data_IF_724863828413
#
_entry.id   IF_724863828413
#
_cell.length_a   1.000
_cell.length_b   1.000
_cell.length_c   1.000
_cell.angle_alpha   90.00
_cell.angle_beta   90.00
_cell.angle_gamma   90.00
#
_symmetry.space_group_name_H-M   'P 1'
#
loop_
_entity.id
_entity.type
_entity.pdbx_description
1 polymer ?
#
# COMPACT_ATOMS: atom_id res chain seq x y z
N UNK A 1 64.61 -16.47 -29.88
CA UNK A 1 64.20 -15.59 -29.25
C UNK A 1 63.18 -16.11 -29.02
N UNK A 2 63.17 -16.60 -27.27
CA UNK A 2 61.73 -17.21 -26.96
C UNK A 2 61.07 -16.56 -26.41
N UNK A 3 59.74 -16.74 -27.05
CA UNK A 3 58.23 -16.51 -26.49
C UNK A 3 57.87 -16.71 -25.20
N UNK A 4 57.27 -16.00 -24.22
CA UNK A 4 56.64 -16.59 -22.95
C UNK A 4 55.35 -16.16 -23.31
N UNK A 5 54.75 -16.94 -23.12
CA UNK A 5 52.91 -17.36 -23.63
C UNK A 5 52.92 -17.13 -21.91
N UNK A 6 52.03 -16.07 -21.69
CA UNK A 6 51.15 -15.61 -20.18
C UNK A 6 50.11 -16.42 -20.37
N UNK A 7 49.74 -17.41 -19.36
CA UNK A 7 48.42 -17.53 -19.06
C UNK A 7 48.08 -16.95 -17.97
N UNK A 8 46.81 -16.73 -18.78
CA UNK A 8 45.77 -15.60 -17.97
C UNK A 8 44.85 -17.03 -16.79
N UNK A 9 45.35 -16.88 -15.62
CA UNK A 9 44.32 -17.08 -14.67
C UNK A 9 43.04 -16.24 -14.09
N UNK A 10 41.68 -16.65 -14.69
CA UNK A 10 40.28 -15.44 -14.83
C UNK A 10 40.33 -16.48 -13.36
N UNK A 11 40.24 -16.18 -11.96
CA UNK A 11 39.62 -16.13 -10.99
C UNK A 11 38.16 -15.91 -10.76
N UNK A 12 36.97 -16.93 -11.26
CA UNK A 12 36.08 -16.62 -11.08
C UNK A 12 35.31 -15.72 -9.80
N UNK A 13 35.24 -14.80 -9.24
CA UNK A 13 34.48 -14.68 -7.91
C UNK A 13 33.16 -15.19 -8.25
N UNK A 14 32.36 -16.29 -7.44
CA UNK A 14 31.06 -16.25 -7.33
C UNK A 14 30.95 -15.30 -6.39
N UNK A 15 29.78 -14.70 -6.58
CA UNK A 15 28.75 -14.21 -6.11
C UNK A 15 28.08 -14.78 -5.20
N UNK A 16 27.71 -14.84 -3.87
CA UNK A 16 26.87 -15.53 -3.11
C UNK A 16 25.80 -14.93 -3.29
N UNK A 17 24.46 -14.69 -4.57
CA UNK A 17 23.23 -14.17 -4.03
C UNK A 17 22.60 -14.95 -2.88
N UNK A 18 22.87 -14.55 -1.52
CA UNK A 18 21.78 -14.19 -0.70
C UNK A 18 20.51 -13.76 -0.62
N UNK A 19 20.05 -14.97 -1.36
CA UNK A 19 18.51 -14.68 -1.32
C UNK A 19 17.64 -14.92 0.42
N UNK A 20 16.78 -13.83 0.38
CA UNK A 20 16.01 -13.00 1.19
C UNK A 20 15.04 -14.22 1.23
N UNK A 21 15.42 -15.49 1.57
CA UNK A 21 14.86 -16.95 1.82
C UNK A 21 14.21 -16.86 3.10
N UNK A 22 12.86 -16.74 3.82
CA UNK A 22 12.74 -17.17 4.85
C UNK A 22 12.41 -18.96 4.91
N UNK A 23 13.16 -19.51 6.32
CA UNK A 23 13.63 -20.62 6.44
C UNK A 23 12.40 -21.08 6.92
N UNK A 24 11.63 -22.53 6.64
CA UNK A 24 10.52 -23.33 6.90
C UNK A 24 9.42 -23.05 7.06
N UNK A 25 8.42 -23.64 6.14
CA UNK A 25 6.59 -24.30 6.14
C UNK A 25 7.06 -25.40 5.57
N UNK A 26 6.95 -26.45 6.12
CA UNK A 26 6.85 -27.50 6.25
C UNK A 26 5.29 -27.62 6.69
N UNK A 27 4.52 -28.17 6.30
CA UNK A 27 3.10 -28.44 6.77
C UNK A 27 1.94 -29.26 5.93
N UNK A 28 2.12 -29.85 5.15
CA UNK A 28 1.60 -30.66 4.53
C UNK A 28 0.11 -31.07 5.61
N UNK A 29 -1.27 -30.58 5.72
CA UNK A 29 -1.85 -31.13 6.21
C UNK A 29 -3.33 -31.68 5.09
N UNK A 30 -2.99 -33.48 5.09
CA UNK A 30 -4.27 -33.92 3.82
C UNK A 30 -5.43 -34.27 5.38
N UNK A 31 -6.42 -33.40 5.41
CA UNK A 31 -7.77 -33.98 5.40
C UNK A 31 -8.96 -33.35 4.72
N UNK A 32 -9.35 -34.26 4.01
CA UNK A 32 -10.71 -34.48 2.77
C UNK A 32 -11.99 -34.97 3.70
N UNK A 33 -13.11 -34.27 4.19
CA UNK A 33 -14.20 -34.68 3.98
C UNK A 33 -15.48 -33.63 2.95
N UNK A 34 -15.82 -35.11 2.62
CA UNK A 34 -17.06 -34.64 1.29
C UNK A 34 -18.23 -33.93 2.26
N UNK A 35 -19.33 -33.60 1.45
CA UNK A 35 -20.26 -32.74 1.44
C UNK A 35 -21.50 -33.18 1.35
N UNK A 36 -22.35 -32.65 2.02
CA UNK A 36 -24.14 -32.99 2.61
C UNK A 36 -24.99 -31.84 1.94
N UNK A 37 -25.54 -32.69 0.75
CA UNK A 37 -26.30 -31.94 0.18
C UNK A 37 -27.45 -32.33 0.81
N UNK A 38 -28.67 -31.91 1.03
CA UNK A 38 -30.38 -31.84 1.52
C UNK A 38 -31.35 -30.34 1.58
N UNK A 39 -31.73 -30.01 0.54
CA UNK A 39 -32.94 -30.15 -0.17
C UNK A 39 -33.79 -28.97 0.33
N UNK A 40 -35.06 -28.54 -1.01
CA UNK A 40 -35.15 -27.18 -1.35
C UNK A 40 -36.58 -27.13 -0.50
N UNK A 41 -37.51 -26.13 0.24
CA UNK A 41 -38.63 -25.96 0.15
C UNK A 41 -38.94 -24.40 0.04
N UNK A 42 -39.38 -23.97 -1.34
CA UNK A 42 -40.34 -22.32 -1.40
C UNK A 42 -41.82 -23.24 -1.22
N UNK A 43 -42.61 -22.18 -1.19
CA UNK A 43 -42.68 -20.68 -1.07
C UNK A 43 -43.42 -19.91 -0.42
N UNK A 44 -43.64 -18.40 -0.30
CA UNK A 44 -45.43 -18.01 -0.87
C UNK A 44 -44.97 -16.44 -0.15
N UNK A 45 -44.92 -15.28 -1.26
CA UNK A 45 -45.69 -14.63 -1.48
C UNK A 45 -46.21 -13.43 0.01
N UNK A 46 -45.77 -12.35 -0.18
CA UNK A 46 -46.17 -10.88 -0.53
C UNK A 46 -45.97 -9.82 -0.25
N UNK A 47 -46.26 -9.09 -1.40
CA UNK A 47 -45.82 -7.49 -2.01
C UNK A 47 -46.27 -6.54 -0.58
N UNK A 48 -45.61 -5.27 -0.67
CA UNK A 48 -46.02 -4.33 -1.13
C UNK A 48 -44.80 -3.12 -0.78
N UNK A 49 -44.90 -1.85 -1.76
CA UNK A 49 -43.86 -0.55 -1.98
C UNK A 49 -43.21 -0.06 -1.18
N UNK A 50 -42.39 0.10 -0.64
CA UNK A 50 -41.59 0.85 0.34
C UNK A 50 -40.82 1.72 -0.96
N UNK A 51 -40.88 2.72 -0.85
CA UNK A 51 -40.84 4.05 -1.10
C UNK A 51 -38.94 3.98 -1.69
N UNK A 52 -38.85 3.86 -3.00
CA UNK A 52 -37.15 3.91 -3.38
C UNK A 52 -36.78 5.40 -2.75
N UNK A 53 -35.74 5.29 -2.08
CA UNK A 53 -34.89 6.39 -1.93
C UNK A 53 -33.83 6.01 -2.65
N UNK A 54 -33.76 6.54 -3.95
CA UNK A 54 -32.52 6.68 -4.48
C UNK A 54 -31.24 6.97 -3.77
N UNK A 55 -30.29 6.13 -4.05
CA UNK A 55 -29.21 6.17 -3.34
C UNK A 55 -28.89 7.46 -4.18
N UNK A 56 -28.40 8.73 -3.53
CA UNK A 56 -28.05 10.12 -3.27
C UNK A 56 -26.49 9.91 -3.79
N UNK A 57 -26.21 9.97 -5.07
CA UNK A 57 -25.49 9.84 -5.98
C UNK A 57 -24.36 10.72 -4.91
N UNK A 58 -23.30 9.73 -4.86
CA UNK A 58 -21.90 10.33 -4.15
C UNK A 58 -21.28 12.13 -4.49
N UNK A 59 -21.96 12.88 -3.22
CA UNK A 59 -21.74 14.62 -3.66
C UNK A 59 -20.22 14.46 -4.23
N UNK A 60 -20.46 15.53 -5.34
CA UNK A 60 -19.69 16.04 -6.33
C UNK A 60 -18.51 16.28 -5.74
N UNK A 61 -16.99 15.85 -5.73
CA UNK A 61 -15.50 15.40 -5.44
C UNK A 61 -15.16 16.90 -4.86
N UNK A 62 -15.45 17.36 -3.93
CA UNK A 62 -14.60 18.28 -3.21
C UNK A 62 -13.08 18.83 -3.91
N UNK A 63 -12.60 19.78 -4.51
CA UNK A 63 -10.97 19.81 -5.50
C UNK A 63 -10.28 19.35 -3.94
N UNK A 64 -8.82 18.72 -3.49
CA UNK A 64 -8.04 18.77 -2.87
C UNK A 64 -7.90 20.21 -2.40
N UNK A 65 -7.26 20.21 -0.97
CA UNK A 65 -7.05 21.64 -0.66
C UNK A 65 -5.52 21.95 -1.05
N UNK A 66 -5.56 23.36 -1.22
CA UNK A 66 -4.49 23.57 -2.51
C UNK A 66 -3.53 23.57 -2.11
N UNK A 67 -2.88 23.40 -0.54
CA UNK A 67 -1.63 23.09 -0.03
C UNK A 67 -1.54 21.66 -0.20
N UNK A 68 -1.80 20.60 -0.55
CA UNK A 68 -1.87 19.62 -0.18
C UNK A 68 -0.92 18.78 -1.49
N UNK A 69 -0.39 17.96 -1.67
CA UNK A 69 0.68 17.74 -2.99
C UNK A 69 -0.21 16.36 -2.92
N UNK A 70 -0.49 16.45 -4.52
CA UNK A 70 -0.73 15.48 -4.91
C UNK A 70 -0.30 14.44 -5.36
N UNK A 71 -0.70 12.97 -5.83
CA UNK A 71 0.20 11.72 -6.69
C UNK A 71 -0.33 12.09 -8.33
N UNK A 72 0.07 12.75 -8.64
CA UNK A 72 0.43 12.79 -10.31
C UNK A 72 0.50 11.72 -11.32
N UNK A 73 1.36 11.09 -10.66
CA UNK A 73 1.69 9.35 -11.54
C UNK A 73 1.66 8.22 -10.40
N UNK A 74 1.97 6.91 -11.06
CA UNK A 74 1.87 5.69 -10.41
C UNK A 74 2.45 4.85 -11.48
N UNK A 75 3.92 5.03 -10.85
CA UNK A 75 5.24 3.91 -11.88
C UNK A 75 5.40 2.91 -11.08
N UNK A 76 4.98 1.98 -11.69
CA UNK A 76 5.57 0.30 -11.91
C UNK A 76 7.44 0.38 -12.13
N UNK A 77 7.70 0.44 -10.74
CA UNK A 77 9.13 0.21 -11.01
C UNK A 77 10.11 -1.47 -10.51
N UNK A 78 11.01 -1.77 -11.00
CA UNK A 78 11.79 -2.69 -10.34
C UNK A 78 12.41 -2.49 -9.35
N UNK A 79 12.72 -2.33 -8.09
CA UNK A 79 13.97 -1.89 -6.60
C UNK A 79 14.67 -3.29 -6.55
N UNK A 80 15.59 -3.22 -6.40
CA UNK A 80 16.72 -4.00 -5.95
C UNK A 80 16.40 -4.56 -4.62
N UNK A 81 16.66 -5.86 -4.49
CA UNK A 81 15.82 -6.80 -3.45
C UNK A 81 14.20 -6.75 -3.32
N UNK A 82 13.59 -5.63 -3.60
CA UNK A 82 12.18 -5.86 -3.10
C UNK A 82 11.66 -6.16 -4.74
N UNK A 83 12.16 -6.42 -6.04
CA UNK A 83 11.43 -6.24 -6.95
C UNK A 83 10.21 -5.67 -7.60
N UNK A 84 9.46 -5.90 -8.48
CA UNK A 84 8.33 -4.71 -8.68
C UNK A 84 7.93 -4.29 -7.53
N UNK A 85 7.18 -2.84 -7.73
CA UNK A 85 7.10 -1.97 -6.80
C UNK A 85 6.21 -1.21 -7.77
N UNK A 86 5.13 -0.19 -6.73
CA UNK A 86 4.56 1.12 -7.31
C UNK A 86 5.19 2.34 -6.31
N UNK A 87 5.26 3.21 -6.99
CA UNK A 87 5.88 4.88 -6.96
C UNK A 87 5.06 5.61 -7.05
N UNK A 88 5.16 7.09 -6.79
CA UNK A 88 4.82 8.12 -7.31
C UNK A 88 5.58 8.86 -8.43
N UNK A 89 5.57 10.06 -8.66
CA UNK A 89 6.18 10.51 -9.79
C UNK A 89 7.44 11.04 -9.17
N UNK A 90 8.06 11.33 -7.68
CA UNK A 90 9.30 11.32 -7.54
C UNK A 90 10.01 9.91 -7.04
N UNK A 91 9.41 9.20 -7.55
CA UNK A 91 9.92 7.76 -6.91
C UNK A 91 9.57 7.25 -5.24
N UNK A 92 9.02 8.05 -4.31
CA UNK A 92 8.45 7.19 -3.48
C UNK A 92 7.69 5.90 -3.38
N UNK A 93 7.95 5.06 -2.56
CA UNK A 93 7.31 3.92 -2.38
C UNK A 93 6.35 4.00 -1.97
N UNK A 94 4.88 3.25 -2.61
CA UNK A 94 3.63 3.15 -2.35
C UNK A 94 3.18 1.78 -1.41
N UNK A 95 2.45 2.51 -0.11
CA UNK A 95 2.16 1.21 0.74
C UNK A 95 0.58 1.08 0.67
N UNK A 96 0.52 -0.35 0.95
CA UNK A 96 -0.98 -0.75 1.05
C UNK A 96 -1.21 -1.13 2.51
N UNK A 97 -2.65 -0.99 3.38
CA UNK A 97 -2.55 -1.02 4.67
C UNK A 97 -3.72 -2.31 4.76
N UNK A 98 -3.26 -4.01 5.86
CA UNK A 98 -4.31 -4.57 5.84
C UNK A 98 -5.47 -4.32 6.94
N UNK A 99 -5.61 -3.31 7.22
CA UNK A 99 -6.27 -2.88 7.79
C UNK A 99 -7.56 -2.03 6.91
N UNK A 100 -7.33 -1.81 5.86
CA UNK A 100 -8.38 -1.24 4.77
C UNK A 100 -9.40 -2.16 4.16
N UNK A 101 -9.97 -2.16 3.40
CA UNK A 101 -10.86 -2.61 2.55
C UNK A 101 -10.77 -2.83 0.65
N UNK A 102 -10.51 -3.51 0.00
CA UNK A 102 -10.50 -3.06 -1.16
C UNK A 102 -12.15 -3.59 -2.09
N UNK A 103 -12.49 -4.21 -1.46
CA UNK A 103 -14.19 -4.33 -1.77
C UNK A 103 -15.50 -4.21 -1.08
N UNK A 104 -15.83 -2.89 -0.66
CA UNK A 104 -15.67 -1.64 -1.40
C UNK A 104 -14.56 -0.96 -0.78
N UNK A 105 -13.53 -0.25 -1.48
CA UNK A 105 -12.43 0.72 -1.17
C UNK A 105 -12.91 1.39 0.02
N UNK A 106 -12.23 1.17 0.94
CA UNK A 106 -12.68 1.89 2.11
C UNK A 106 -10.81 2.46 2.76
N UNK A 107 -10.38 3.37 3.18
CA UNK A 107 -9.31 3.92 4.11
C UNK A 107 -9.60 4.20 5.50
N UNK A 108 -9.04 3.27 6.21
CA UNK A 108 -9.41 3.46 7.92
C UNK A 108 -8.08 3.66 8.41
N UNK A 109 -7.02 4.39 7.65
CA UNK A 109 -6.01 5.14 8.21
C UNK A 109 -6.09 6.61 8.42
N UNK A 110 -6.46 7.38 9.34
CA UNK A 110 -7.06 8.29 9.82
C UNK A 110 -6.22 9.05 10.53
N UNK A 111 -6.52 10.55 11.05
CA UNK A 111 -5.59 11.56 12.59
C UNK A 111 -4.15 11.02 12.32
N UNK A 112 -3.29 10.14 13.75
CA UNK A 112 -2.39 9.94 13.40
C UNK A 112 -1.86 8.86 13.00
N UNK A 113 -2.47 8.10 12.19
CA UNK A 113 -2.19 6.89 11.18
C UNK A 113 -1.66 7.75 9.60
N UNK A 114 -2.49 8.79 9.63
CA UNK A 114 -2.41 9.57 8.10
C UNK A 114 -1.24 10.54 8.41
N UNK A 115 -0.79 11.09 9.81
CA UNK A 115 0.40 11.85 9.64
C UNK A 115 1.58 10.63 9.57
N UNK A 116 1.77 9.82 10.04
CA UNK A 116 2.79 8.38 9.93
C UNK A 116 2.77 8.06 8.64
N UNK A 117 1.77 7.97 8.07
CA UNK A 117 1.38 7.00 6.55
C UNK A 117 0.36 8.19 5.93
N UNK A 118 1.13 9.27 5.13
CA UNK A 118 0.12 9.98 4.45
C UNK A 118 -0.38 9.64 3.15
N UNK A 119 -2.01 9.49 2.98
CA UNK A 119 -2.40 9.24 2.20
C UNK A 119 -1.73 9.77 0.50
N UNK A 120 -2.17 8.58 -0.60
CA UNK A 120 -1.34 9.16 -1.97
C UNK A 120 -3.34 10.00 -2.73
N UNK A 121 -2.54 11.16 -2.52
CA UNK A 121 -4.19 12.03 -3.12
C UNK A 121 -4.26 12.52 -4.41
N UNK A 122 -5.41 12.17 -4.85
CA UNK A 122 -5.18 12.80 -6.54
C UNK A 122 -6.46 13.57 -6.74
N UNK A 123 -6.29 14.74 -7.74
CA UNK A 123 -7.63 14.82 -8.25
C UNK A 123 -8.25 14.01 -9.39
N UNK A 124 -7.86 12.48 -9.19
CA UNK A 124 -8.55 11.43 -10.07
C UNK A 124 -7.87 11.10 -11.59
N UNK A 125 -6.87 11.63 -11.79
CA UNK A 125 -6.32 11.39 -13.09
C UNK A 125 -4.82 11.15 -13.26
N UNK A 126 -4.38 10.38 -12.30
CA UNK A 126 -2.78 9.92 -12.14
C UNK A 126 -2.48 9.74 -14.04
N UNK A 127 -1.12 10.11 -14.28
CA UNK A 127 -0.43 9.65 -15.41
C UNK A 127 -0.13 7.55 -14.47
N UNK A 128 -0.14 6.96 -15.54
CA UNK A 128 0.25 5.65 -15.33
C UNK A 128 1.19 4.69 -16.17
N UNK A 129 2.13 4.45 -15.80
CA UNK A 129 3.48 3.88 -16.54
C UNK A 129 3.63 2.51 -15.58
N UNK A 130 3.47 1.46 -16.53
CA UNK A 130 3.77 -0.11 -15.80
C UNK A 130 2.80 -0.28 -14.70
N UNK A 131 1.36 0.25 -14.72
CA UNK A 131 0.24 -0.01 -14.06
C UNK A 131 -1.05 0.15 -14.66
N UNK A 132 -1.55 -1.10 -15.03
CA UNK A 132 -2.58 -1.15 -15.02
C UNK A 132 -3.84 -0.31 -14.82
N UNK A 133 -4.71 0.54 -15.92
CA UNK A 133 -5.69 1.27 -15.68
C UNK A 133 -7.21 0.55 -14.69
N UNK A 134 -7.13 -0.70 -15.64
CA UNK A 134 -8.06 -1.26 -14.81
C UNK A 134 -8.34 -1.73 -13.48
N UNK A 135 -6.94 -1.41 -13.04
CA UNK A 135 -6.72 -1.45 -11.58
C UNK A 135 -6.39 -0.41 -10.67
N UNK A 136 -6.51 1.03 -11.71
CA UNK A 136 -7.06 1.98 -10.97
C UNK A 136 -7.96 2.82 -10.40
N UNK A 137 -8.14 2.97 -9.04
CA UNK A 137 -9.19 3.77 -8.90
C UNK A 137 -9.16 4.80 -7.83
N UNK A 138 -10.43 5.13 -7.31
CA UNK A 138 -9.90 6.39 -5.94
C UNK A 138 -11.28 6.02 -4.69
N UNK A 139 -10.76 6.54 -3.79
CA UNK A 139 -11.56 6.41 -2.62
C UNK A 139 -11.70 8.00 -1.93
N UNK A 140 -13.06 8.20 -1.88
CA UNK A 140 -13.09 9.43 -0.89
C UNK A 140 -13.08 9.15 0.55
N UNK A 141 -12.38 9.77 1.02
CA UNK A 141 -11.83 9.85 2.69
C UNK A 141 -13.01 10.10 3.93
N UNK A 142 -12.88 10.07 5.09
CA UNK A 142 -14.00 10.98 5.64
C UNK A 142 -13.72 12.46 5.99
N UNK A 143 -12.38 12.73 5.64
CA UNK A 143 -12.47 14.14 5.39
C UNK A 143 -12.34 14.65 4.30
N UNK A 144 -12.93 13.85 3.57
CA UNK A 144 -13.90 14.29 1.69
C UNK A 144 -12.35 14.81 0.72
N UNK A 145 -11.13 14.11 0.97
CA UNK A 145 -10.22 14.24 0.06
C UNK A 145 -10.53 12.99 -0.43
N UNK A 146 -9.70 12.86 -1.93
CA UNK A 146 -9.86 11.52 -2.83
C UNK A 146 -8.34 10.81 -2.69
N UNK A 147 -8.53 10.26 -2.78
CA UNK A 147 -7.00 8.97 -2.20
C UNK A 147 -7.23 7.84 -3.73
N UNK A 148 -5.99 7.70 -4.03
CA UNK A 148 -5.94 7.00 -4.78
C UNK A 148 -6.61 5.79 -4.57
N UNK A 149 -6.85 4.14 -5.25
CA UNK A 149 -6.09 3.07 -4.98
C UNK A 149 -5.58 2.23 -6.03
N UNK A 150 -5.51 0.68 -5.83
CA UNK A 150 -4.78 0.00 -6.61
C UNK A 150 -5.58 -1.30 -6.51
N UNK A 151 -6.40 -1.81 -7.39
CA UNK A 151 -7.23 -2.89 -7.31
C UNK A 151 -7.80 -3.08 -6.08
N UNK A 152 -8.34 -1.98 -5.79
CA UNK A 152 -9.04 -1.19 -5.07
C UNK A 152 -8.67 -1.18 -3.25
N UNK A 153 -7.25 -1.34 -3.23
CA UNK A 153 -6.71 -1.20 -1.93
C UNK A 153 -6.33 0.19 -2.00
N UNK A 154 -6.17 1.27 -1.16
CA UNK A 154 -5.79 2.85 -0.72
C UNK A 154 -4.29 3.02 -0.86
N UNK A 155 -3.72 3.84 -1.45
CA UNK A 155 -2.67 3.45 -1.17
C UNK A 155 -1.71 4.88 -0.62
N UNK A 156 -0.50 4.66 0.06
CA UNK A 156 0.23 5.55 1.13
C UNK A 156 1.43 5.93 0.93
N UNK A 157 2.09 7.03 1.57
CA UNK A 157 3.33 6.73 1.57
C UNK A 157 3.55 6.83 2.62
N UNK A 158 4.64 6.87 3.23
CA UNK A 158 5.62 6.35 4.87
C UNK A 158 6.76 7.30 4.69
N UNK A 159 6.39 8.03 5.85
CA UNK A 159 7.39 9.12 6.54
C UNK A 159 8.59 8.81 7.23
N UNK A 160 8.76 7.38 7.40
CA UNK A 160 9.84 6.80 7.78
C UNK A 160 10.71 6.42 6.77
N UNK A 161 10.13 6.40 5.53
CA UNK A 161 11.39 6.54 3.93
C UNK A 161 11.85 8.10 4.06
N UNK A 162 13.31 8.39 4.06
CA UNK A 162 13.53 9.62 4.13
C UNK A 162 14.06 9.89 2.83
N UNK A 163 14.29 9.28 1.68
CA UNK A 163 14.60 9.17 0.28
C UNK A 163 14.11 7.91 -0.71
N UNK A 164 13.58 8.84 -1.93
CA UNK A 164 13.18 7.38 -3.22
C UNK A 164 13.64 6.15 -2.99
N UNK A 165 12.68 5.63 -3.55
CA UNK A 165 13.42 4.17 -3.01
C UNK A 165 13.10 3.06 -2.46
N UNK A 166 13.41 4.34 -0.81
CA UNK A 166 13.48 3.34 0.52
C UNK A 166 12.34 2.44 0.10
N UNK A 167 12.22 1.61 1.12
CA UNK A 167 11.25 0.56 1.75
C UNK A 167 11.20 0.23 2.54
N UNK A 168 11.51 1.48 3.97
CA UNK A 168 11.30 0.99 5.77
C UNK A 168 10.09 0.60 6.24
N UNK A 169 8.83 1.24 5.24
CA UNK A 169 7.35 0.67 5.62
C UNK A 169 7.03 -0.65 5.65
N UNK A 170 7.75 -1.56 5.34
CA UNK A 170 7.64 -3.17 4.69
C UNK A 170 7.68 -4.03 5.74
N UNK A 171 6.14 -4.57 6.08
CA UNK A 171 6.13 -5.52 7.47
C UNK A 171 5.61 -4.49 8.33
N UNK A 172 6.07 -2.91 8.71
CA UNK A 172 5.41 -2.26 10.01
C UNK A 172 4.24 -2.64 10.32
N UNK A 173 4.11 -3.15 11.83
CA UNK A 173 2.91 -3.59 12.54
C UNK A 173 2.40 -4.84 12.21
N UNK A 174 2.80 -5.78 11.13
CA UNK A 174 2.55 -6.52 10.37
C UNK A 174 1.28 -6.48 9.89
N UNK A 175 1.21 -5.23 9.05
CA UNK A 175 0.04 -4.60 8.40
C UNK A 175 0.37 -3.77 7.09
N UNK A 176 1.07 -3.05 7.02
CA UNK A 176 1.79 -2.09 6.19
C UNK A 176 2.81 -2.72 5.11
N UNK A 177 2.37 -3.25 4.05
CA UNK A 177 2.97 -3.79 2.57
C UNK A 177 3.37 -3.47 1.45
N UNK A 178 4.43 -2.92 0.82
CA UNK A 178 4.85 -2.38 -0.70
C UNK A 178 3.64 -3.28 -1.44
N UNK A 179 3.11 -2.14 -2.54
CA UNK A 179 2.82 -2.58 -3.00
C UNK A 179 2.95 -3.02 -4.64
N UNK A 180 2.74 -4.18 -5.33
CA UNK A 180 3.53 -4.47 -6.63
C UNK A 180 2.34 -3.94 -7.59
N UNK A 181 2.63 -3.69 -8.59
CA UNK A 181 1.72 -3.06 -9.82
C UNK A 181 0.48 -4.04 -10.21
N UNK A 182 0.28 -4.77 -9.53
CA UNK A 182 -1.03 -5.55 -9.52
C UNK A 182 -1.93 -5.19 -8.29
N UNK A 183 -1.75 -4.76 -7.59
CA UNK A 183 -2.32 -4.05 -6.20
C UNK A 183 -2.18 -4.88 -5.43
N UNK A 184 -1.48 -6.39 -5.63
CA UNK A 184 -1.08 -7.47 -3.88
C UNK A 184 -0.18 -6.61 -3.24
N UNK A 185 0.13 -7.16 -1.81
CA UNK A 185 0.99 -7.32 -1.29
C UNK A 185 2.09 -7.50 -2.17
N UNK A 186 3.35 -6.93 -1.87
CA UNK A 186 4.90 -7.77 -2.15
C UNK A 186 5.28 -8.26 -0.58
N UNK A 187 5.62 -9.60 -0.79
CA UNK A 187 5.97 -10.49 0.04
C UNK A 187 7.53 -10.52 0.55
N UNK A 188 8.31 -9.94 -0.46
CA UNK A 188 9.83 -9.53 -0.74
C UNK A 188 10.43 -8.75 0.14
N UNK A 189 11.70 -9.28 0.85
CA UNK A 189 12.09 -8.66 1.80
C UNK A 189 11.33 -8.36 3.21
N UNK A 190 10.97 -9.27 3.77
CA UNK A 190 9.81 -9.16 5.01
C UNK A 190 11.37 -9.26 5.88
N UNK A 191 10.56 -8.17 6.46
CA UNK A 191 11.67 -8.39 8.17
C UNK A 191 11.36 -9.44 8.83
N UNK A 192 12.46 -9.56 9.57
CA UNK A 192 12.68 -10.75 10.78
C UNK A 192 11.70 -10.28 11.65
N UNK A 193 10.86 -10.43 12.21
CA UNK A 193 10.01 -9.76 13.36
C UNK A 193 8.82 -8.43 12.68
N UNK A 194 8.24 -8.00 13.51
CA UNK A 194 7.19 -6.70 13.25
C UNK A 194 7.97 -5.69 13.39
N UNK A 195 8.30 -4.95 12.38
CA UNK A 195 8.67 -3.37 12.90
C UNK A 195 7.72 -2.51 13.67
N UNK A 196 8.65 -1.95 14.16
CA UNK A 196 7.15 -0.28 14.70
C UNK A 196 7.56 0.79 14.01
N UNK A 197 6.24 1.25 13.68
CA UNK A 197 6.22 2.85 12.90
C UNK A 197 7.04 3.76 13.31
N UNK A 198 7.44 4.43 13.21
CA UNK A 198 7.61 6.31 13.80
C UNK A 198 7.25 6.24 14.25
N UNK A 199 7.37 7.74 15.64
CA UNK A 199 6.31 8.72 15.90
C UNK A 199 6.12 9.04 15.04
N UNK A 200 4.86 10.02 15.09
CA UNK A 200 3.79 10.80 13.94
C UNK A 200 4.47 11.93 14.36
N UNK A 201 4.41 13.25 13.95
CA UNK A 201 5.33 14.63 13.32
C UNK A 201 4.56 15.18 15.09
N UNK A 202 5.71 15.87 15.56
CA UNK A 202 5.37 16.91 16.98
C UNK A 202 3.90 17.57 16.75
N UNK A 203 3.32 17.74 17.39
CA UNK A 203 2.42 18.63 16.95
C UNK A 203 2.62 20.43 17.36
N UNK A 204 2.82 20.90 16.22
CA UNK A 204 3.74 22.66 16.36
C UNK A 204 2.61 22.94 17.20
N UNK A 205 1.23 23.00 17.39
CA UNK A 205 0.66 23.51 18.01
C UNK A 205 0.19 23.90 19.17
N UNK A 206 1.47 22.78 20.03
CA UNK A 206 1.21 22.64 21.40
C UNK A 206 2.72 23.36 22.00
N UNK A 207 3.40 24.51 21.13
CA UNK A 207 4.13 25.04 21.89
C UNK A 207 3.85 26.24 22.05
N UNK A 208 2.78 26.81 21.87
CA UNK A 208 2.46 28.66 21.56
C UNK A 208 1.10 28.86 22.60
N UNK A 209 1.23 28.17 23.68
CA UNK A 209 -0.05 28.08 25.22
C UNK A 209 0.76 28.44 26.17
N UNK A 210 1.99 29.32 26.42
CA UNK A 210 2.62 29.39 28.02
C UNK A 210 3.09 30.80 28.30
N UNK A 211 2.56 31.86 27.60
CA UNK A 211 2.96 33.19 28.36
C UNK A 211 1.96 33.25 29.27
N UNK A 212 2.86 33.34 30.32
CA UNK A 212 2.22 33.61 31.59
C UNK A 212 2.48 35.02 31.57
N UNK A 213 0.98 35.39 32.04
CA UNK A 213 0.73 36.49 32.70
C UNK A 213 0.72 36.45 34.13
N UNK A 214 2.18 36.71 35.15
CA UNK A 214 2.13 36.93 36.01
C UNK A 214 1.96 38.50 36.15
N UNK A 215 0.60 38.56 37.39
CA UNK A 215 0.64 39.96 38.12
C UNK A 215 1.55 39.40 39.94
#
# INVERSE_FOLDING_TARGET
MAQLKRTVIVAGAMVALTACAPAGYDGANPNAAEPVAVAAAEPSTSAEPGTSASPEAPAADAPPPADVELTEELNGRKVARMGSVVTDQDGWILYRFDKDTNNPPTSNCVDKCAQVWPPALTDGNPELNGVSDDDVGTVTRQDGTRQLTLDGWPLYRYIGDKKPGQWKGQGVGGTWFVVAPDGKKNLSCLPTGTPKPVAPPADDKAQQGGSGYSY
#
